data_IF_551393119842
#
_entry.id   IF_551393119842
#
_cell.length_a   1.000
_cell.length_b   1.000
_cell.length_c   1.000
_cell.angle_alpha   90.00
_cell.angle_beta   90.00
_cell.angle_gamma   90.00
#
_symmetry.space_group_name_H-M   'P 1'
#
loop_
_entity.id
_entity.type
_entity.pdbx_description
1 polymer ?
#
# COMPACT_ATOMS: atom_id res chain seq x y z
N UNK A 1 -13.22 -68.45 -14.14
CA UNK A 1 -12.28 -67.27 -13.66
C UNK A 1 -12.61 -65.96 -12.92
N UNK A 2 -12.19 -65.43 -11.91
CA UNK A 2 -12.46 -64.29 -11.64
C UNK A 2 -11.19 -63.56 -10.90
N UNK A 3 -10.92 -62.91 -11.79
CA UNK A 3 -9.52 -61.80 -11.47
C UNK A 3 -9.48 -60.43 -12.78
N UNK A 4 -10.50 -59.37 -12.39
CA UNK A 4 -10.29 -57.98 -12.77
C UNK A 4 -10.76 -57.44 -11.83
N UNK A 5 -10.42 -56.37 -10.79
CA UNK A 5 -10.71 -55.80 -10.09
C UNK A 5 -10.02 -54.56 -10.18
N UNK A 6 -10.29 -53.35 -10.46
CA UNK A 6 -10.02 -52.17 -10.74
C UNK A 6 -8.91 -51.24 -9.87
N UNK A 7 -7.92 -51.10 -9.91
CA UNK A 7 -6.96 -50.83 -8.06
C UNK A 7 -7.55 -49.62 -8.08
N UNK A 8 -8.11 -49.79 -6.89
CA UNK A 8 -8.64 -48.34 -5.47
C UNK A 8 -8.16 -47.68 -6.00
N UNK A 9 -9.38 -46.43 -6.57
CA UNK A 9 -8.76 -44.86 -7.01
C UNK A 9 -7.85 -44.23 -5.45
N UNK A 10 -6.33 -43.61 -5.65
CA UNK A 10 -6.28 -42.98 -3.97
C UNK A 10 -6.93 -41.74 -4.21
N UNK A 11 -8.01 -41.98 -2.92
CA UNK A 11 -8.50 -40.66 -2.48
C UNK A 11 -7.86 -39.83 -2.24
N UNK A 12 -7.49 -38.12 -2.64
CA UNK A 12 -6.45 -37.42 -2.09
C UNK A 12 -7.16 -37.03 -0.45
N UNK A 13 -6.04 -37.27 0.39
CA UNK A 13 -6.38 -36.95 1.92
C UNK A 13 -6.49 -35.94 2.16
N UNK A 14 -7.00 -35.12 3.19
CA UNK A 14 -7.63 -33.76 3.98
C UNK A 14 -6.29 -32.72 3.72
N UNK A 15 -5.09 -33.58 4.36
CA UNK A 15 -3.54 -32.74 4.37
C UNK A 15 -3.31 -32.21 2.80
N UNK A 16 -3.39 -32.94 2.14
CA UNK A 16 -2.62 -33.13 0.87
C UNK A 16 -3.65 -31.81 -0.43
N UNK A 17 -4.87 -31.61 0.05
CA UNK A 17 -5.71 -30.29 -0.23
C UNK A 17 -5.51 -28.91 0.48
N UNK A 18 -5.03 -29.38 1.75
CA UNK A 18 -4.37 -28.06 2.85
C UNK A 18 -2.72 -27.70 2.04
N UNK A 19 -1.87 -28.71 1.37
CA UNK A 19 -0.74 -28.25 1.46
C UNK A 19 -0.62 -27.64 0.11
N UNK A 20 -1.53 -28.07 -1.07
CA UNK A 20 -1.76 -27.34 -2.75
C UNK A 20 -2.28 -26.06 -2.30
N UNK A 21 -3.61 -25.76 -1.29
CA UNK A 21 -4.08 -24.43 -0.77
C UNK A 21 -3.36 -23.88 -0.34
N UNK A 22 -1.81 -24.11 0.24
CA UNK A 22 -0.66 -22.99 0.74
C UNK A 22 0.00 -22.70 -0.07
N UNK A 23 0.41 -24.09 -0.82
CA UNK A 23 1.62 -23.71 -1.91
C UNK A 23 1.00 -22.91 -3.02
N UNK A 24 -0.45 -22.79 -3.31
CA UNK A 24 -1.26 -21.88 -4.67
C UNK A 24 -0.82 -20.16 -3.80
N UNK A 25 -1.58 -20.36 -2.47
CA UNK A 25 -1.31 -18.69 -1.66
C UNK A 25 -0.03 -18.31 -1.46
N UNK A 26 0.88 -19.10 -1.25
CA UNK A 26 2.33 -19.12 -1.23
C UNK A 26 3.05 -18.72 -2.92
N UNK A 27 2.53 -19.28 -3.92
CA UNK A 27 2.56 -18.73 -5.05
C UNK A 27 2.00 -17.93 -5.25
N UNK A 28 0.93 -17.40 -4.88
CA UNK A 28 0.27 -16.02 -5.16
C UNK A 28 1.16 -15.02 -4.55
N UNK A 29 1.48 -15.25 -3.49
CA UNK A 29 1.67 -14.14 -2.29
C UNK A 29 3.45 -13.47 -2.85
N UNK A 30 3.71 -14.96 -3.33
CA UNK A 30 5.77 -14.43 -4.37
C UNK A 30 5.08 -13.61 -5.41
N UNK A 31 4.30 -14.42 -6.46
CA UNK A 31 4.06 -13.40 -7.30
C UNK A 31 4.04 -11.79 -7.48
N UNK A 32 2.91 -11.57 -6.46
CA UNK A 32 2.51 -10.81 -6.32
C UNK A 32 3.69 -9.58 -5.79
N UNK A 33 4.41 -10.28 -4.70
CA UNK A 33 5.78 -9.73 -4.31
C UNK A 33 6.59 -9.27 -5.41
N UNK A 34 7.02 -10.20 -6.37
CA UNK A 34 7.63 -10.44 -7.87
C UNK A 34 7.31 -8.91 -7.92
N UNK A 35 6.21 -8.88 -8.33
CA UNK A 35 5.24 -7.94 -9.09
C UNK A 35 5.56 -6.37 -8.89
N UNK A 36 5.52 -5.88 -7.61
CA UNK A 36 5.28 -5.05 -6.45
C UNK A 36 7.06 -4.68 -6.66
N UNK A 37 7.95 -5.60 -6.42
CA UNK A 37 9.38 -5.30 -6.75
C UNK A 37 9.83 -4.83 -8.05
N UNK A 38 9.37 -5.46 -8.86
CA UNK A 38 9.75 -5.48 -10.42
C UNK A 38 9.08 -3.69 -10.76
N UNK A 39 7.79 -3.39 -10.34
CA UNK A 39 7.36 -1.90 -10.28
C UNK A 39 7.80 -1.50 -9.16
N UNK A 40 8.58 -1.58 -8.27
CA UNK A 40 9.06 -0.55 -7.20
C UNK A 40 10.00 0.33 -7.99
N UNK A 41 9.74 1.73 -8.14
CA UNK A 41 10.70 2.38 -8.25
C UNK A 41 11.37 3.89 -7.23
N UNK A 42 12.35 3.48 -7.13
CA UNK A 42 12.91 4.57 -5.78
C UNK A 42 12.65 5.84 -5.76
N UNK A 43 13.36 6.39 -6.73
CA UNK A 43 12.92 7.54 -7.44
C UNK A 43 11.30 8.19 -7.95
N UNK A 44 10.69 7.07 -7.99
CA UNK A 44 9.12 7.33 -8.03
C UNK A 44 8.35 7.47 -6.59
N UNK A 45 9.49 7.54 -5.60
CA UNK A 45 9.02 7.12 -4.41
C UNK A 45 9.57 8.47 -3.86
N UNK A 46 8.31 9.78 -4.65
CA UNK A 46 9.12 11.13 -4.10
C UNK A 46 8.43 11.01 -2.68
N UNK A 47 9.28 10.50 -1.65
CA UNK A 47 8.70 11.38 -0.47
C UNK A 47 10.09 12.33 0.41
N UNK A 48 9.20 12.95 0.36
CA UNK A 48 10.40 14.57 0.77
C UNK A 48 11.26 14.13 1.73
N UNK A 49 12.34 14.80 1.21
CA UNK A 49 14.32 14.47 1.79
C UNK A 49 14.31 14.94 2.88
N UNK A 50 13.13 15.94 3.57
CA UNK A 50 13.32 16.71 4.44
C UNK A 50 12.02 16.38 5.61
N UNK A 51 12.52 15.48 6.81
CA UNK A 51 11.23 15.45 7.62
C UNK A 51 10.64 16.79 8.47
N UNK A 52 11.56 17.54 8.80
CA UNK A 52 11.48 19.09 9.24
C UNK A 52 10.39 20.06 8.67
N UNK A 53 10.02 19.42 7.42
CA UNK A 53 9.22 19.97 6.09
C UNK A 53 7.98 19.39 6.22
N UNK A 54 7.61 18.50 6.35
CA UNK A 54 7.18 17.52 5.74
C UNK A 54 6.12 17.15 7.11
N UNK A 55 4.57 17.78 6.98
CA UNK A 55 3.73 17.24 7.74
C UNK A 55 2.91 16.03 7.51
N UNK A 56 2.46 15.54 8.69
CA UNK A 56 1.99 14.34 8.36
C UNK A 56 0.50 14.04 8.63
N UNK A 57 -0.66 14.12 7.79
CA UNK A 57 -2.09 14.09 7.92
C UNK A 57 -2.40 13.02 7.86
N UNK A 58 -3.61 12.49 9.12
CA UNK A 58 -4.19 11.06 9.36
C UNK A 58 -5.59 11.22 9.21
N UNK A 59 -5.93 10.33 8.63
CA UNK A 59 -7.68 10.05 9.10
C UNK A 59 -8.42 10.80 8.53
N UNK A 60 -7.64 11.33 7.40
CA UNK A 60 -8.39 12.02 5.56
C UNK A 60 -9.73 10.93 5.64
N UNK A 61 -10.86 11.52 4.93
CA UNK A 61 -11.95 11.08 4.86
C UNK A 61 -11.43 10.73 3.17
N UNK A 62 -11.60 9.11 2.47
CA UNK A 62 -11.18 8.73 1.62
C UNK A 62 -12.14 9.70 0.05
N UNK A 63 -13.29 10.36 0.16
CA UNK A 63 -13.25 11.27 -0.66
C UNK A 63 -12.98 12.24 -1.03
N UNK A 64 -11.46 12.70 -0.23
CA UNK A 64 -10.70 13.97 0.29
C UNK A 64 -10.00 13.84 -1.09
N UNK A 65 -9.98 14.87 -1.89
CA UNK A 65 -8.97 15.15 -3.07
C UNK A 65 -7.98 15.98 -2.64
N UNK A 66 -6.69 15.95 -3.52
CA UNK A 66 -5.05 17.15 -3.11
C UNK A 66 -5.62 18.08 -3.44
N UNK A 67 -6.04 18.62 -3.88
CA UNK A 67 -7.14 20.16 -4.11
C UNK A 67 -7.65 20.18 -3.04
N UNK A 68 -8.25 19.50 -2.32
CA UNK A 68 -8.91 19.82 -1.16
C UNK A 68 -7.92 20.23 0.16
N UNK A 69 -6.73 19.26 0.16
CA UNK A 69 -5.88 19.23 1.35
C UNK A 69 -5.12 20.78 0.66
N UNK A 70 -4.64 20.90 -0.28
CA UNK A 70 -3.80 22.06 -0.68
C UNK A 70 -4.71 23.38 -0.41
N UNK A 71 -5.89 23.59 -0.56
CA UNK A 71 -7.06 25.06 -0.30
C UNK A 71 -6.70 25.16 1.54
N UNK A 72 -6.75 24.08 2.33
CA UNK A 72 -6.94 23.50 3.62
C UNK A 72 -5.34 24.12 4.06
N UNK A 73 -4.56 23.55 3.78
CA UNK A 73 -3.31 23.81 4.46
C UNK A 73 -2.43 24.55 3.84
N UNK A 74 -2.91 25.65 2.62
CA UNK A 74 -1.91 26.90 2.29
C UNK A 74 -1.96 28.19 3.13
N UNK A 75 -2.80 28.23 4.11
CA UNK A 75 -3.18 29.21 4.77
C UNK A 75 -1.74 28.85 5.74
N UNK A 76 -1.01 27.97 6.02
CA UNK A 76 -0.55 28.16 7.15
C UNK A 76 1.27 27.77 6.68
N UNK A 77 1.19 28.31 4.92
CA UNK A 77 2.53 28.26 4.20
C UNK A 77 2.77 27.65 2.70
N UNK A 78 3.28 28.21 2.13
CA UNK A 78 3.55 27.98 0.73
C UNK A 78 3.69 26.05 0.75
N UNK A 79 3.03 25.32 0.11
CA UNK A 79 3.41 24.12 -0.15
C UNK A 79 3.75 23.49 -1.00
N UNK A 80 4.76 22.78 -1.14
CA UNK A 80 5.87 22.09 -1.94
C UNK A 80 5.17 21.14 -2.82
N UNK A 81 4.75 20.29 -2.06
CA UNK A 81 4.34 19.24 -2.48
C UNK A 81 3.16 18.36 -1.59
N UNK A 82 2.22 17.44 -2.34
CA UNK A 82 1.18 16.87 -1.48
C UNK A 82 1.61 15.48 -2.02
N UNK A 83 1.45 14.52 -0.70
CA UNK A 83 1.12 13.21 -1.33
C UNK A 83 0.43 12.65 -0.70
N UNK A 84 -0.74 12.01 -1.03
CA UNK A 84 -1.74 11.59 -0.53
C UNK A 84 -1.58 9.50 -0.82
N UNK A 85 -1.58 9.19 0.14
CA UNK A 85 -1.13 7.45 -0.36
C UNK A 85 -2.60 6.81 -0.28
N UNK A 86 -2.42 6.26 -1.12
CA UNK A 86 -3.28 5.43 -1.80
C UNK A 86 -2.86 3.65 -1.69
N UNK A 87 -3.78 2.29 -1.92
CA UNK A 87 -3.51 1.59 -1.79
C UNK A 87 -3.22 0.94 -3.13
N UNK A 88 -1.48 0.53 -3.22
CA UNK A 88 -1.21 0.28 -4.73
C UNK A 88 -1.81 -0.93 -5.05
N UNK A 89 -2.73 -1.90 -4.76
CA UNK A 89 -3.15 -2.84 -5.32
C UNK A 89 -5.00 -2.60 -6.11
N UNK A 90 -5.63 -1.27 -5.08
CA UNK A 90 -6.87 -1.23 -5.22
C UNK A 90 -7.04 0.33 -5.32
N UNK A 91 -6.46 1.38 -5.26
CA UNK A 91 -6.08 2.52 -5.58
C UNK A 91 -6.88 3.18 -4.54
N UNK A 92 -7.16 2.64 -3.64
CA UNK A 92 -8.24 3.30 -2.26
C UNK A 92 -7.51 3.91 -1.88
N UNK A 93 -7.96 5.00 -0.91
CA UNK A 93 -7.04 5.94 -0.25
C UNK A 93 -6.73 5.62 1.09
N UNK A 94 -5.47 5.39 1.69
CA UNK A 94 -5.25 4.96 2.92
C UNK A 94 -5.69 5.78 4.09
N UNK A 95 -6.64 6.99 3.43
CA UNK A 95 -6.83 7.98 4.44
C UNK A 95 -5.83 8.76 4.92
N UNK A 96 -4.64 8.80 4.67
CA UNK A 96 -3.17 10.10 5.19
C UNK A 96 -2.43 10.14 3.93
N UNK A 97 -2.12 11.22 4.49
CA UNK A 97 -1.52 12.06 3.31
C UNK A 97 -0.33 12.67 4.09
N UNK A 98 1.13 12.92 3.37
CA UNK A 98 2.21 13.60 3.62
C UNK A 98 1.96 15.35 2.80
N UNK A 99 2.11 16.42 3.44
CA UNK A 99 2.25 17.51 2.98
C UNK A 99 4.17 18.26 3.44
N UNK A 100 4.46 18.88 2.22
CA UNK A 100 5.83 19.39 2.43
C UNK A 100 5.29 20.87 2.27
N UNK A 101 6.52 21.48 2.49
CA UNK A 101 6.22 22.75 2.94
C UNK A 101 7.58 23.60 2.79
N UNK A 102 7.80 24.98 1.54
CA UNK A 102 8.37 25.33 1.28
C UNK A 102 9.60 25.61 2.07
N UNK A 103 9.17 26.10 3.40
CA UNK A 103 9.85 26.55 4.35
C UNK A 103 9.78 25.94 5.93
N UNK A 104 10.92 25.96 6.21
CA UNK A 104 11.07 24.70 7.97
C UNK A 104 9.86 25.77 8.84
N UNK A 105 9.75 26.72 8.87
CA UNK A 105 9.41 28.07 10.07
C UNK A 105 7.38 27.65 9.76
N UNK A 106 7.28 27.23 8.73
CA UNK A 106 5.80 27.02 8.29
C UNK A 106 5.08 26.31 8.95
N UNK A 107 5.99 25.39 9.64
CA UNK A 107 5.39 23.72 10.35
C UNK A 107 5.46 24.38 12.22
N UNK A 108 6.25 25.44 12.13
CA UNK A 108 6.74 25.81 13.90
C UNK A 108 5.27 26.52 14.35
N UNK A 109 3.97 26.62 14.21
CA UNK A 109 3.39 26.83 14.80
C UNK A 109 2.28 26.22 15.72
N UNK A 110 2.37 25.17 15.85
CA UNK A 110 1.55 24.15 16.92
C UNK A 110 2.85 23.44 18.43
N UNK A 111 3.71 24.44 18.57
CA UNK A 111 4.11 24.23 19.84
C UNK A 111 4.10 24.92 20.71
N UNK A 112 3.23 25.40 21.41
CA UNK A 112 3.35 25.99 22.36
C UNK A 112 2.26 25.21 23.61
#
# INVERSE_FOLDING_TARGET
DPKDTPPPTRVETKDERKERKRKERAEQIAYKLEQDLALWDPHTANASTDPYKTLFVARINYDTSESKIRREFEVYGPIRKIKLTTDKIGGKPRGYAFIEYEHERDMHYWSY
#
